data_IF_856299806598
#
_entry.id   IF_856299806598
#
_cell.length_a   1.000
_cell.length_b   1.000
_cell.length_c   1.000
_cell.angle_alpha   90.00
_cell.angle_beta   90.00
_cell.angle_gamma   90.00
#
_symmetry.space_group_name_H-M   'P 1'
#
loop_
_entity.id
_entity.type
_entity.pdbx_description
1 polymer ?
#
# COMPACT_ATOMS: atom_id res chain seq x y z
N UNK A 1 7.33 -69.24 -6.80
CA UNK A 1 6.11 -69.03 -6.40
C UNK A 1 6.09 -68.55 -4.49
N UNK A 2 5.82 -67.05 -4.91
CA UNK A 2 6.62 -66.38 -3.11
C UNK A 2 5.28 -65.58 -3.44
N UNK A 3 4.11 -65.62 -3.21
CA UNK A 3 2.40 -64.68 -3.23
C UNK A 3 2.81 -63.52 -2.10
N UNK A 4 3.15 -62.39 -2.50
CA UNK A 4 2.60 -61.23 -2.45
C UNK A 4 1.36 -60.40 -1.85
N UNK A 5 1.13 -60.46 -0.88
CA UNK A 5 0.05 -60.33 -0.12
C UNK A 5 -0.03 -59.15 0.65
N UNK A 6 -0.65 -58.03 0.03
CA UNK A 6 -1.81 -57.00 0.48
C UNK A 6 -1.02 -55.78 1.30
N UNK A 7 -0.23 -54.71 0.38
CA UNK A 7 -1.14 -53.35 0.64
C UNK A 7 -2.58 -53.23 0.80
N UNK A 8 -3.15 -53.17 1.76
CA UNK A 8 -4.21 -52.66 2.22
C UNK A 8 -4.27 -50.78 2.40
N UNK A 9 -4.59 -50.58 1.69
CA UNK A 9 -4.91 -49.28 1.15
C UNK A 9 -5.75 -48.38 2.47
N UNK A 10 -5.09 -47.71 3.11
CA UNK A 10 -5.53 -47.15 4.69
C UNK A 10 -5.36 -45.58 4.00
N UNK A 11 -6.63 -45.46 3.01
CA UNK A 11 -6.99 -43.78 2.36
C UNK A 11 -6.49 -42.32 2.92
N UNK A 12 -6.22 -41.24 2.98
CA UNK A 12 -6.24 -40.09 3.45
C UNK A 12 -6.85 -40.04 4.56
N UNK A 13 -6.83 -39.73 5.42
CA UNK A 13 -7.66 -39.60 6.52
C UNK A 13 -8.37 -37.67 5.96
N UNK A 14 -9.43 -37.88 5.76
CA UNK A 14 -10.69 -36.88 5.73
C UNK A 14 -9.75 -35.39 6.64
N UNK A 15 -9.90 -34.45 5.92
CA UNK A 15 -9.16 -32.73 6.93
C UNK A 15 -10.08 -32.91 8.53
N UNK A 16 -11.19 -33.78 9.15
CA UNK A 16 -11.61 -33.72 10.08
C UNK A 16 -10.95 -34.18 10.92
N UNK A 17 -10.53 -35.19 10.77
CA UNK A 17 -9.76 -36.37 11.48
C UNK A 17 -8.47 -35.20 12.79
N UNK A 18 -8.09 -34.21 11.87
CA UNK A 18 -7.14 -33.78 12.68
C UNK A 18 -7.60 -32.80 14.18
N UNK A 19 -8.95 -32.86 14.84
CA UNK A 19 -9.53 -32.39 15.96
C UNK A 19 -9.40 -33.49 16.85
N UNK A 20 -9.17 -34.41 16.59
CA UNK A 20 -9.49 -36.14 17.30
C UNK A 20 -8.11 -36.19 18.28
N UNK A 21 -6.98 -35.59 18.00
CA UNK A 21 -5.58 -35.72 17.90
C UNK A 21 -4.94 -34.48 18.72
N UNK A 22 -4.61 -35.09 20.06
CA UNK A 22 -4.26 -34.02 21.29
C UNK A 22 -2.82 -33.56 20.73
N UNK A 23 -2.19 -32.91 21.28
CA UNK A 23 -0.22 -33.01 21.20
C UNK A 23 0.65 -34.13 21.43
N UNK A 24 1.16 -34.06 20.46
CA UNK A 24 2.14 -35.41 20.22
C UNK A 24 1.55 -36.61 20.00
N UNK A 25 0.00 -36.66 19.08
CA UNK A 25 -0.73 -37.69 18.08
C UNK A 25 -1.31 -38.72 19.24
N UNK A 26 -1.83 -38.20 20.26
CA UNK A 26 -2.40 -38.98 21.07
C UNK A 26 -4.01 -38.77 20.80
N UNK A 27 -4.97 -39.80 21.04
CA UNK A 27 -6.31 -39.79 20.85
C UNK A 27 -6.71 -38.52 21.90
N UNK A 28 -7.46 -37.10 22.03
CA UNK A 28 -8.36 -36.66 23.28
C UNK A 28 -8.90 -37.95 24.18
N UNK A 29 -8.88 -37.53 25.74
CA UNK A 29 -9.79 -38.06 26.75
C UNK A 29 -11.23 -37.69 26.27
N UNK A 30 -12.14 -38.54 26.65
CA UNK A 30 -13.80 -38.36 26.85
C UNK A 30 -14.14 -36.82 27.17
N UNK A 31 -13.31 -36.37 28.03
CA UNK A 31 -13.37 -35.48 29.01
C UNK A 31 -13.14 -34.02 28.45
N UNK A 32 -12.00 -34.20 27.73
CA UNK A 32 -11.18 -33.30 26.64
C UNK A 32 -12.10 -32.95 25.48
N UNK A 33 -12.82 -34.11 25.17
CA UNK A 33 -13.89 -33.88 24.11
C UNK A 33 -15.00 -33.33 23.91
N UNK A 34 -15.28 -33.25 25.50
CA UNK A 34 -16.57 -33.10 25.58
C UNK A 34 -16.09 -31.39 26.00
N UNK A 35 -15.39 -31.18 26.67
CA UNK A 35 -14.84 -29.67 26.95
C UNK A 35 -15.08 -28.97 25.68
N UNK A 36 -14.10 -29.70 24.85
CA UNK A 36 -13.92 -29.37 23.45
C UNK A 36 -15.51 -28.68 22.81
N UNK A 37 -16.52 -29.63 22.56
CA UNK A 37 -17.59 -29.47 22.52
C UNK A 37 -18.67 -28.16 22.94
N UNK A 38 -18.27 -28.29 24.23
CA UNK A 38 -18.99 -27.17 24.99
C UNK A 38 -17.98 -25.62 24.89
N UNK A 39 -16.74 -25.66 24.57
CA UNK A 39 -15.83 -24.24 23.88
C UNK A 39 -16.84 -23.98 22.68
N UNK A 40 -16.84 -24.75 21.75
CA UNK A 40 -17.35 -24.78 20.25
C UNK A 40 -18.72 -23.90 20.83
N UNK A 41 -19.85 -24.67 21.28
CA UNK A 41 -21.13 -24.27 21.44
C UNK A 41 -21.20 -22.70 22.23
N UNK A 42 -19.97 -22.74 23.35
CA UNK A 42 -19.92 -21.14 24.29
C UNK A 42 -19.55 -20.22 23.03
N UNK A 43 -18.75 -20.36 22.15
CA UNK A 43 -17.84 -19.60 21.06
C UNK A 43 -19.34 -19.03 19.86
N UNK A 44 -20.56 -20.14 19.84
CA UNK A 44 -21.49 -20.02 18.92
C UNK A 44 -22.50 -18.59 19.91
N UNK A 45 -22.83 -19.02 21.05
CA UNK A 45 -23.60 -18.84 21.56
C UNK A 45 -24.33 -19.48 21.84
N UNK A 46 -24.42 -20.94 21.46
CA UNK A 46 -25.84 -21.99 21.64
C UNK A 46 -25.39 -22.74 22.83
N UNK A 47 -24.64 -22.51 23.87
CA UNK A 47 -24.38 -22.78 25.50
C UNK A 47 -25.70 -21.70 26.04
N UNK A 48 -26.24 -22.71 27.28
CA UNK A 48 -27.14 -21.94 28.09
C UNK A 48 -26.49 -21.33 28.83
N UNK A 49 -27.04 -20.39 29.63
CA UNK A 49 -26.47 -19.64 30.76
C UNK A 49 -25.52 -20.18 31.74
N UNK A 50 -26.52 -20.98 32.24
CA UNK A 50 -25.75 -21.85 33.13
C UNK A 50 -24.35 -22.83 33.26
N UNK A 51 -24.87 -23.68 32.02
CA UNK A 51 -23.73 -24.59 31.56
C UNK A 51 -22.54 -23.98 30.89
N UNK A 52 -22.22 -22.08 30.40
CA UNK A 52 -21.22 -21.29 30.32
C UNK A 52 -20.74 -21.14 31.65
N UNK A 53 -21.37 -20.70 32.87
CA UNK A 53 -21.31 -20.43 34.08
C UNK A 53 -20.28 -21.96 34.66
N UNK A 54 -20.78 -23.11 33.81
CA UNK A 54 -19.98 -24.26 34.68
C UNK A 54 -18.89 -24.66 33.93
N UNK A 55 -18.52 -24.22 32.21
CA UNK A 55 -17.40 -24.44 31.67
C UNK A 55 -16.55 -23.49 32.06
N UNK A 56 -16.75 -22.41 32.26
CA UNK A 56 -15.85 -20.99 33.00
C UNK A 56 -15.39 -21.41 34.03
N UNK A 57 -16.39 -21.72 35.22
CA UNK A 57 -15.78 -22.21 36.66
C UNK A 57 -15.14 -23.88 36.59
N UNK A 58 -15.23 -24.79 35.57
CA UNK A 58 -14.11 -25.87 35.17
C UNK A 58 -12.74 -25.48 34.65
N UNK A 59 -13.04 -24.38 33.06
CA UNK A 59 -11.20 -23.66 33.44
C UNK A 59 -10.23 -22.98 34.33
N UNK A 60 -11.83 -22.78 35.77
CA UNK A 60 -10.88 -21.84 36.63
C UNK A 60 -10.59 -22.81 37.84
N UNK A 61 -11.00 -23.86 37.76
CA UNK A 61 -11.16 -24.86 39.32
C UNK A 61 -10.11 -26.17 38.98
N UNK A 62 -10.07 -26.51 37.72
CA UNK A 62 -9.26 -27.87 36.94
C UNK A 62 -7.95 -27.38 36.10
N UNK A 63 -7.13 -27.82 36.57
CA UNK A 63 -5.21 -28.03 35.99
C UNK A 63 -5.73 -28.33 34.29
N UNK A 64 -6.09 -29.39 34.71
CA UNK A 64 -6.15 -30.58 33.08
C UNK A 64 -7.18 -29.63 32.28
N UNK A 65 -7.98 -29.27 32.13
CA UNK A 65 -9.09 -28.64 31.68
C UNK A 65 -8.32 -27.24 31.35
N UNK A 66 -7.69 -26.54 32.27
CA UNK A 66 -6.98 -24.90 31.90
C UNK A 66 -5.85 -25.34 30.68
N UNK A 67 -4.92 -26.40 31.41
CA UNK A 67 -3.89 -26.77 30.09
C UNK A 67 -4.18 -27.09 28.58
N UNK A 68 -5.40 -28.23 28.31
CA UNK A 68 -6.35 -28.06 27.49
C UNK A 68 -6.48 -26.74 26.39
N UNK A 69 -7.46 -26.01 27.56
CA UNK A 69 -7.94 -24.73 27.05
C UNK A 69 -6.42 -24.05 26.47
N UNK A 70 -5.83 -23.52 27.39
CA UNK A 70 -4.73 -22.84 26.48
C UNK A 70 -3.90 -24.07 25.66
N UNK A 71 -3.54 -25.13 25.20
CA UNK A 71 -3.51 -25.37 24.32
C UNK A 71 -3.81 -25.29 23.15
N UNK A 72 -5.30 -25.17 22.64
CA UNK A 72 -6.27 -25.03 21.93
C UNK A 72 -5.75 -23.75 21.58
N UNK A 73 -6.31 -22.87 22.38
CA UNK A 73 -6.07 -21.66 21.54
C UNK A 73 -4.30 -21.03 21.43
N UNK A 74 -3.37 -22.43 21.41
CA UNK A 74 -2.06 -22.32 21.13
C UNK A 74 -2.01 -22.79 19.57
N UNK A 75 -2.95 -24.06 19.28
CA UNK A 75 -3.03 -24.30 18.16
C UNK A 75 -3.90 -23.72 17.18
N UNK A 76 -5.17 -22.85 17.89
CA UNK A 76 -5.82 -21.52 17.07
C UNK A 76 -5.24 -20.44 16.73
N UNK A 77 -4.12 -20.22 17.42
CA UNK A 77 -2.88 -19.31 17.33
C UNK A 77 -2.09 -19.73 15.96
N UNK A 78 -1.56 -20.87 15.83
CA UNK A 78 -0.56 -21.70 15.42
C UNK A 78 -1.81 -21.31 13.65
N UNK A 79 -2.72 -22.00 13.77
CA UNK A 79 -3.66 -21.85 12.83
C UNK A 79 -3.57 -20.57 11.82
N UNK A 80 -4.30 -20.06 12.94
CA UNK A 80 -4.04 -18.19 12.17
C UNK A 80 -2.81 -18.15 11.74
N UNK A 81 -1.62 -18.17 12.54
CA UNK A 81 -0.20 -17.61 11.82
C UNK A 81 -0.40 -18.50 10.46
N UNK A 82 -0.31 -19.55 10.74
CA UNK A 82 0.30 -20.53 9.33
C UNK A 82 -0.99 -19.78 8.23
N UNK A 83 -2.60 -19.71 8.21
CA UNK A 83 -3.19 -19.05 7.36
C UNK A 83 -2.74 -17.27 6.75
N UNK A 84 -2.07 -17.23 7.93
CA UNK A 84 -1.68 -15.69 7.60
C UNK A 84 0.21 -15.58 6.89
N UNK A 85 0.69 -15.58 5.97
CA UNK A 85 2.48 -15.23 5.55
C UNK A 85 2.94 -14.87 6.20
N UNK A 86 2.67 -13.60 6.64
CA UNK A 86 2.88 -12.41 7.11
C UNK A 86 3.28 -12.35 8.23
N UNK A 87 2.31 -12.98 9.00
CA UNK A 87 2.55 -13.51 10.47
C UNK A 87 3.58 -14.32 10.98
N UNK A 88 3.13 -15.65 10.01
CA UNK A 88 4.11 -16.75 9.77
C UNK A 88 5.78 -16.18 9.98
N UNK A 89 6.09 -15.49 8.94
CA UNK A 89 7.39 -14.76 8.55
C UNK A 89 7.21 -13.59 9.84
N UNK A 90 6.87 -12.75 10.22
CA UNK A 90 7.02 -12.19 11.23
C UNK A 90 7.57 -12.86 13.07
N UNK A 91 7.09 -14.42 12.86
CA UNK A 91 7.56 -15.01 13.93
C UNK A 91 8.90 -15.77 13.92
N UNK A 92 8.45 -16.06 12.34
CA UNK A 92 10.47 -17.05 12.13
C UNK A 92 11.66 -15.85 12.32
N UNK A 93 11.06 -14.42 11.84
CA UNK A 93 12.21 -13.54 11.72
C UNK A 93 12.78 -13.63 13.55
N UNK A 94 11.21 -13.07 14.06
CA UNK A 94 11.94 -13.06 15.66
C UNK A 94 12.21 -14.13 16.78
N UNK A 95 12.50 -15.56 16.00
CA UNK A 95 12.57 -16.48 16.54
C UNK A 95 13.84 -16.71 16.05
N UNK A 96 14.76 -16.45 14.88
CA UNK A 96 15.89 -16.70 14.30
C UNK A 96 16.90 -15.42 14.49
N UNK A 97 16.52 -14.34 14.61
CA UNK A 97 17.04 -13.08 14.65
C UNK A 97 17.94 -12.72 13.98
N UNK A 98 17.64 -13.30 12.95
CA UNK A 98 17.94 -13.09 11.30
C UNK A 98 18.01 -11.64 10.73
N UNK A 99 18.80 -11.18 10.79
CA UNK A 99 18.61 -9.37 10.42
C UNK A 99 18.14 -9.36 9.50
N UNK A 100 18.35 -9.86 8.22
CA UNK A 100 17.72 -9.73 6.75
C UNK A 100 16.31 -9.99 7.09
N UNK A 101 15.67 -10.38 8.22
CA UNK A 101 14.22 -10.58 8.02
C UNK A 101 13.17 -9.75 8.75
N UNK A 102 14.59 -9.48 10.25
CA UNK A 102 13.99 -7.99 11.08
C UNK A 102 13.82 -6.75 9.82
N UNK A 103 14.85 -6.42 8.90
CA UNK A 103 14.68 -5.50 8.04
C UNK A 103 13.39 -5.39 6.79
N UNK A 104 12.82 -6.58 6.96
CA UNK A 104 12.41 -7.02 5.73
C UNK A 104 10.69 -6.84 6.51
N UNK A 105 10.52 -6.73 8.26
CA UNK A 105 9.49 -6.30 8.38
C UNK A 105 9.71 -5.09 8.67
N UNK A 106 10.33 -4.43 8.79
CA UNK A 106 10.11 -2.87 8.68
C UNK A 106 9.92 -2.10 7.33
N UNK A 107 10.98 -2.81 6.29
CA UNK A 107 10.23 -2.10 4.85
C UNK A 107 8.79 -2.74 4.91
N UNK A 108 8.08 -3.77 5.42
CA UNK A 108 6.87 -4.21 5.23
C UNK A 108 5.82 -3.06 6.14
N UNK A 109 6.22 -2.69 7.39
CA UNK A 109 5.61 -1.57 7.95
C UNK A 109 5.31 -0.34 7.20
N UNK A 110 7.20 0.16 6.83
CA UNK A 110 6.67 1.38 6.27
C UNK A 110 6.17 1.34 4.66
N UNK A 111 5.95 0.45 3.84
CA UNK A 111 5.20 0.07 2.87
C UNK A 111 3.94 0.03 3.15
N UNK A 112 2.93 -0.54 4.58
CA UNK A 112 1.61 -0.12 5.03
C UNK A 112 1.27 1.31 5.20
N UNK A 113 2.57 1.79 5.53
CA UNK A 113 2.11 3.55 6.05
C UNK A 113 2.21 4.48 4.57
N UNK A 114 2.97 3.88 3.91
CA UNK A 114 3.26 4.46 2.71
C UNK A 114 1.96 4.28 2.47
N UNK A 115 1.41 3.16 1.84
CA UNK A 115 0.15 2.98 1.29
C UNK A 115 -0.94 3.54 1.64
N UNK A 116 -1.07 3.42 3.25
CA UNK A 116 -2.29 4.29 3.80
C UNK A 116 -2.18 5.93 3.89
N UNK A 117 -0.95 6.14 4.24
CA UNK A 117 -0.53 7.59 3.72
C UNK A 117 -1.00 8.17 2.48
N UNK A 118 -0.29 7.94 1.50
CA UNK A 118 -0.93 7.65 0.14
C UNK A 118 -2.82 8.01 -0.02
N UNK A 119 -3.27 6.69 0.49
CA UNK A 119 -4.57 6.44 0.41
C UNK A 119 -5.22 7.85 0.78
N UNK A 120 -4.80 8.30 2.33
CA UNK A 120 -5.55 9.59 2.65
C UNK A 120 -5.25 10.91 2.22
N UNK A 121 -3.86 10.57 1.44
CA UNK A 121 -3.82 12.09 0.65
C UNK A 121 -4.16 12.19 -0.83
N UNK A 122 -4.85 11.07 -1.24
CA UNK A 122 -5.51 11.23 -2.64
C UNK A 122 -7.00 11.25 -2.25
N UNK A 123 -7.48 11.11 -1.02
CA UNK A 123 -8.81 10.78 -0.79
C UNK A 123 -8.87 12.35 -0.42
N UNK A 124 -8.22 13.06 0.10
CA UNK A 124 -8.41 14.37 0.62
C UNK A 124 -8.11 15.51 -0.73
N UNK A 125 -7.42 14.70 -1.91
CA UNK A 125 -6.65 15.71 -2.71
C UNK A 125 -8.06 15.07 -4.23
N UNK A 126 -9.07 15.85 -4.37
CA UNK A 126 -10.26 15.56 -4.46
C UNK A 126 -10.36 14.12 -6.12
N UNK A 127 -10.92 12.79 -5.95
CA UNK A 127 -10.98 11.63 -6.84
C UNK A 127 -11.34 12.50 -8.64
N UNK A 128 -11.96 13.24 -8.73
CA UNK A 128 -12.30 13.52 -9.70
C UNK A 128 -10.88 14.73 -10.30
N UNK A 129 -10.47 15.43 -9.90
CA UNK A 129 -8.84 16.05 -10.27
C UNK A 129 -8.27 14.63 -11.13
N UNK A 130 -8.14 14.52 -12.01
CA UNK A 130 -6.85 13.97 -12.83
C UNK A 130 -5.50 13.82 -11.98
N UNK A 131 -5.60 13.44 -10.62
CA UNK A 131 -3.97 12.81 -9.78
C UNK A 131 -3.30 11.98 -10.58
N UNK A 132 -2.22 12.04 -11.23
CA UNK A 132 -1.37 11.67 -11.97
C UNK A 132 -0.90 10.52 -10.63
N UNK A 133 -1.36 9.38 -11.10
CA UNK A 133 -0.98 8.16 -10.31
C UNK A 133 0.22 7.60 -10.26
N UNK A 134 1.13 8.40 -10.08
CA UNK A 134 2.63 8.18 -9.86
C UNK A 134 3.04 7.03 -9.82
N UNK A 135 2.89 5.83 -8.78
CA UNK A 135 2.83 4.08 -8.14
C UNK A 135 1.21 3.66 -8.81
N UNK A 136 1.08 2.82 -7.69
CA UNK A 136 0.24 2.17 -8.01
C UNK A 136 -1.12 2.81 -7.32
N UNK A 137 -2.30 2.26 -7.29
CA UNK A 137 -3.64 3.03 -7.24
C UNK A 137 -3.86 2.64 -5.56
N UNK A 138 -4.40 3.84 -4.81
CA UNK A 138 -4.37 3.82 -3.73
C UNK A 138 -5.61 2.80 -2.79
N UNK A 139 -5.03 2.33 -2.07
CA UNK A 139 -5.54 0.76 -1.39
C UNK A 139 -6.80 1.23 -0.37
N UNK A 140 -7.64 0.01 -0.33
CA UNK A 140 -8.65 0.92 1.06
C UNK A 140 -8.51 0.72 2.00
N UNK A 141 -8.32 1.98 2.55
CA UNK A 141 -7.69 2.31 3.88
C UNK A 141 -8.09 1.14 5.14
N UNK A 142 -9.55 0.96 5.57
CA UNK A 142 -10.06 0.30 6.59
C UNK A 142 -9.34 -1.16 6.33
N UNK A 143 -9.25 -1.89 5.27
CA UNK A 143 -9.18 -2.89 5.02
C UNK A 143 -7.22 -3.27 5.19
N UNK A 144 -6.74 -2.52 4.55
CA UNK A 144 -5.17 -2.24 4.91
C UNK A 144 -4.77 -1.62 5.69
N UNK A 145 -5.74 -0.79 7.28
CA UNK A 145 -5.23 -0.56 8.18
C UNK A 145 -5.68 -1.61 9.11
N UNK A 146 -6.73 -2.76 8.81
CA UNK A 146 -6.96 -4.21 9.68
C UNK A 146 -5.86 -4.99 9.36
N UNK A 147 -5.33 -5.34 8.81
CA UNK A 147 -4.22 -6.26 7.90
C UNK A 147 -2.88 -5.37 8.64
N UNK A 148 -2.59 -4.29 8.72
CA UNK A 148 -1.55 -4.25 9.26
C UNK A 148 -1.41 -3.83 10.69
N UNK A 149 -2.41 -3.60 11.24
CA UNK A 149 -2.71 -3.93 12.38
C UNK A 149 -2.08 -5.33 12.82
N UNK A 150 -2.93 -6.25 12.21
CA UNK A 150 -3.14 -7.56 12.19
C UNK A 150 -1.84 -8.44 11.77
N UNK A 151 -1.12 -7.16 10.85
CA UNK A 151 0.85 -8.02 11.05
C UNK A 151 1.36 -7.15 12.44
N UNK A 152 1.30 -6.19 12.76
CA UNK A 152 2.05 -5.55 14.19
C UNK A 152 1.59 -6.39 15.16
N UNK A 153 0.75 -6.82 15.40
CA UNK A 153 0.11 -7.74 16.85
C UNK A 153 0.56 -8.60 16.56
N UNK A 154 1.08 -9.58 15.26
CA UNK A 154 1.91 -10.81 15.01
C UNK A 154 3.31 -10.65 15.47
N UNK A 155 3.92 -9.69 15.53
CA UNK A 155 5.52 -8.73 15.49
C UNK A 155 5.25 -9.41 17.05
N UNK A 156 4.81 -8.30 17.71
CA UNK A 156 4.46 -7.87 19.02
C UNK A 156 4.05 -9.18 20.02
N UNK A 157 3.62 -10.22 19.18
CA UNK A 157 3.08 -11.66 19.71
C UNK A 157 4.55 -12.95 20.13
N UNK A 158 5.35 -12.12 19.25
CA UNK A 158 6.76 -12.71 19.08
C UNK A 158 7.53 -12.55 19.46
N UNK A 159 7.77 -11.22 19.94
CA UNK A 159 8.96 -10.51 21.03
C UNK A 159 8.47 -11.16 22.88
N UNK A 160 7.15 -11.12 23.19
CA UNK A 160 6.96 -11.89 24.31
C UNK A 160 7.27 -13.33 24.97
N UNK A 161 7.68 -13.84 24.22
CA UNK A 161 8.12 -15.28 24.37
C UNK A 161 9.71 -15.06 25.12
N UNK A 162 10.51 -14.28 24.79
CA UNK A 162 12.00 -14.34 25.09
C UNK A 162 12.88 -13.16 25.87
N UNK A 163 11.71 -12.38 26.85
CA UNK A 163 12.17 -11.83 27.50
C UNK A 163 11.49 -11.49 29.23
N UNK A 164 11.76 -12.46 29.79
CA UNK A 164 11.76 -12.16 31.53
C UNK A 164 12.11 -11.16 32.00
N UNK A 165 12.66 -10.06 31.38
CA UNK A 165 13.50 -8.96 31.71
C UNK A 165 13.07 -7.82 31.18
N UNK A 166 11.82 -7.51 31.77
CA UNK A 166 10.82 -6.16 31.14
C UNK A 166 11.80 -4.90 30.67
N UNK A 167 11.37 -4.07 29.86
CA UNK A 167 11.29 -3.02 29.40
C UNK A 167 12.34 -2.45 28.49
N UNK A 168 13.54 -3.39 27.90
CA UNK A 168 14.12 -3.20 26.56
C UNK A 168 13.72 -3.62 25.18
N UNK A 169 13.29 -4.94 25.28
CA UNK A 169 12.89 -5.63 23.80
C UNK A 169 11.91 -4.84 22.89
N UNK A 170 11.09 -4.01 23.19
CA UNK A 170 10.24 -3.32 22.31
C UNK A 170 10.90 -2.42 21.37
N UNK A 171 12.03 -1.85 21.69
CA UNK A 171 13.18 -1.29 20.87
C UNK A 171 13.83 -1.97 19.57
N UNK A 172 14.10 -3.40 19.88
CA UNK A 172 14.99 -4.10 19.15
C UNK A 172 14.83 -3.50 17.36
N UNK A 173 15.75 -3.36 16.96
CA UNK A 173 15.83 -2.65 15.62
C UNK A 173 15.25 -1.80 15.17
N UNK A 174 15.13 -0.55 16.24
CA UNK A 174 14.94 0.82 16.01
C UNK A 174 13.64 1.20 15.54
N UNK A 175 12.88 -0.07 15.39
CA UNK A 175 11.20 0.83 15.34
C UNK A 175 10.49 0.20 16.75
N UNK A 176 10.05 1.35 16.83
CA UNK A 176 8.73 1.30 18.75
C UNK A 176 7.21 0.77 17.78
N UNK A 177 7.04 -1.09 17.90
CA UNK A 177 6.27 -2.05 17.27
C UNK A 177 5.53 -1.22 18.42
N UNK A 178 5.03 -0.72 19.63
CA UNK A 178 3.84 -0.46 20.07
C UNK A 178 3.66 1.04 19.50
N UNK A 179 4.33 1.84 19.13
CA UNK A 179 4.09 3.18 18.73
C UNK A 179 3.37 2.89 17.11
N UNK A 180 3.72 2.16 16.77
CA UNK A 180 3.49 1.31 14.89
C UNK A 180 1.50 1.19 15.10
N UNK A 181 1.32 0.02 16.37
CA UNK A 181 0.75 -0.48 16.96
C UNK A 181 -0.52 0.88 16.96
N UNK A 182 -0.39 1.81 18.22
CA UNK A 182 -1.26 2.83 18.24
C UNK A 182 -1.36 4.00 16.93
N UNK A 183 -0.70 3.71 16.05
CA UNK A 183 -0.81 4.52 14.84
C UNK A 183 -2.01 3.74 14.41
N UNK A 184 -2.05 2.39 14.11
CA UNK A 184 -2.94 1.84 13.24
C UNK A 184 -4.35 2.35 13.72
N UNK A 185 -4.77 1.80 14.93
CA UNK A 185 -5.77 1.77 15.98
C UNK A 185 -6.45 2.86 16.44
N UNK A 186 -5.46 3.84 16.84
CA UNK A 186 -5.53 4.91 18.08
C UNK A 186 -5.71 6.32 17.22
N UNK A 187 -3.89 6.39 17.18
CA UNK A 187 -3.61 8.30 16.81
C UNK A 187 -4.17 8.32 15.86
N UNK A 188 -4.30 7.42 15.03
CA UNK A 188 -5.07 8.02 13.90
C UNK A 188 -6.33 8.31 13.37
N UNK A 189 -7.11 7.53 14.09
CA UNK A 189 -8.80 7.44 14.20
C UNK A 189 -8.52 9.22 14.70
N UNK A 190 -7.99 9.23 16.03
CA UNK A 190 -8.09 11.18 16.46
C UNK A 190 -7.92 11.98 15.48
N UNK A 191 -7.25 12.12 14.49
CA UNK A 191 -6.89 12.85 13.64
C UNK A 191 -7.86 13.36 13.12
N UNK A 192 -8.38 13.82 12.71
CA UNK A 192 -9.47 14.75 11.77
C UNK A 192 -9.40 14.58 10.26
N UNK A 193 -8.67 15.28 10.12
CA UNK A 193 -8.10 15.82 8.73
C UNK A 193 -7.21 14.65 7.91
N UNK A 194 -7.89 14.25 6.78
CA UNK A 194 -7.22 13.00 6.38
C UNK A 194 -5.54 13.46 5.68
N UNK A 195 -5.40 14.73 5.78
CA UNK A 195 -3.94 15.46 4.80
C UNK A 195 -3.20 15.28 5.90
N UNK A 196 -3.41 15.32 7.28
CA UNK A 196 -2.56 15.69 8.50
C UNK A 196 -2.48 13.99 8.52
N UNK A 197 -3.38 12.78 8.81
CA UNK A 197 -2.94 11.46 8.67
C UNK A 197 -2.04 10.84 7.55
N UNK A 198 -2.66 11.33 6.51
CA UNK A 198 -1.30 11.18 5.49
C UNK A 198 0.05 12.08 5.85
N UNK A 199 0.03 13.19 6.07
CA UNK A 199 1.90 13.81 6.94
C UNK A 199 2.31 12.64 7.74
N UNK A 200 1.28 12.26 8.71
CA UNK A 200 1.96 11.43 10.00
C UNK A 200 2.11 10.08 9.34
N UNK A 201 1.82 9.32 8.65
CA UNK A 201 1.93 7.89 7.87
C UNK A 201 3.15 8.09 7.06
N UNK A 202 3.52 8.58 6.07
CA UNK A 202 3.97 9.08 5.12
C UNK A 202 5.89 9.57 6.39
N UNK A 203 5.38 10.34 7.12
CA UNK A 203 6.71 10.63 8.12
C UNK A 203 7.27 9.31 8.81
N UNK A 204 6.20 8.61 9.27
CA UNK A 204 6.24 7.31 9.85
C UNK A 204 7.36 6.09 8.71
N UNK A 205 6.66 6.42 7.81
CA UNK A 205 7.22 4.99 6.64
C UNK A 205 8.82 5.86 6.21
N UNK A 206 9.12 6.93 5.79
CA UNK A 206 10.52 7.48 6.04
C UNK A 206 10.92 7.56 6.99
N UNK A 207 10.45 7.38 8.40
CA UNK A 207 11.23 6.69 9.54
C UNK A 207 11.73 5.22 9.73
N UNK A 208 11.19 4.69 9.52
CA UNK A 208 11.22 2.99 9.48
C UNK A 208 12.28 2.93 8.16
N UNK A 209 11.91 3.06 6.79
CA UNK A 209 12.66 3.12 6.18
C UNK A 209 13.04 4.54 4.82
N UNK A 210 14.26 5.58 5.43
CA UNK A 210 14.75 6.34 5.04
C UNK A 210 14.87 6.33 3.27
N UNK A 211 14.97 5.14 2.87
CA UNK A 211 14.79 4.84 1.32
C UNK A 211 14.18 4.55 0.38
N UNK A 212 12.75 4.45 1.35
CA UNK A 212 11.59 4.35 0.95
C UNK A 212 11.29 5.48 -0.33
N UNK A 213 11.82 5.36 -1.65
CA UNK A 213 11.31 6.37 -2.94
C UNK A 213 9.90 6.25 -2.87
N UNK A 214 8.52 5.93 -2.88
CA UNK A 214 7.68 6.35 -3.07
C UNK A 214 6.93 7.32 -1.60
N UNK A 215 7.38 6.76 -0.49
CA UNK A 215 7.22 7.57 0.42
C UNK A 215 7.69 8.85 0.58
N UNK A 216 8.73 9.30 0.15
CA UNK A 216 9.26 10.59 0.12
C UNK A 216 9.15 11.39 -1.07
N UNK A 217 8.41 10.48 -2.42
CA UNK A 217 7.82 11.26 -3.26
C UNK A 217 6.38 12.09 -3.00
N UNK A 218 5.58 11.06 -2.52
CA UNK A 218 4.30 11.52 -1.88
C UNK A 218 4.56 12.35 -0.42
N UNK A 219 5.73 12.31 0.13
CA UNK A 219 5.45 13.66 1.19
C UNK A 219 6.03 14.79 0.32
N UNK A 220 7.04 14.62 -0.70
CA UNK A 220 7.30 16.07 -1.36
C UNK A 220 5.42 16.59 -1.92
N UNK A 221 5.04 15.68 -2.46
CA UNK A 221 3.39 15.88 -2.87
C UNK A 221 2.94 16.77 -1.82
N UNK A 222 2.57 16.26 -0.91
CA UNK A 222 1.95 16.94 0.39
C UNK A 222 2.57 18.14 0.54
N UNK A 223 3.66 18.74 0.48
CA UNK A 223 4.23 19.68 0.78
C UNK A 223 4.24 20.43 -0.28
N UNK A 224 3.74 20.39 -1.47
CA UNK A 224 3.72 21.41 -3.15
C UNK A 224 2.42 21.76 -2.58
N UNK A 225 1.35 20.39 -2.11
CA UNK A 225 -0.11 20.88 -2.03
C UNK A 225 -0.95 21.68 -0.93
N UNK A 226 0.29 21.66 0.31
CA UNK A 226 0.30 22.76 1.26
C UNK A 226 0.87 23.93 1.15
N UNK A 227 1.73 24.20 -0.14
CA UNK A 227 1.86 25.97 -0.75
C UNK A 227 3.56 25.73 -0.19
N UNK A 228 3.98 24.45 0.21
CA UNK A 228 5.66 24.28 0.41
C UNK A 228 6.21 24.25 -1.04
N UNK A 229 5.96 24.98 -2.01
CA UNK A 229 6.99 24.20 -3.26
C UNK A 229 8.24 24.30 -3.06
N UNK A 230 8.84 25.67 -2.18
CA UNK A 230 10.62 25.53 -2.03
C UNK A 230 10.66 23.75 -1.45
N UNK A 231 10.22 23.45 -0.25
CA UNK A 231 10.73 22.53 0.40
C UNK A 231 10.12 21.39 -0.69
N UNK A 232 9.60 20.69 -1.08
CA UNK A 232 8.80 19.87 -2.26
C UNK A 232 9.42 19.83 -3.09
N UNK A 233 10.28 21.07 -3.66
CA UNK A 233 11.09 21.23 -5.19
C UNK A 233 12.59 20.49 -4.79
N UNK A 234 12.62 20.93 -3.15
CA UNK A 234 13.80 20.30 -2.63
C UNK A 234 14.01 18.24 -2.07
N UNK A 235 13.16 18.49 -2.12
CA UNK A 235 12.57 16.74 -1.34
C UNK A 235 12.65 15.94 -3.37
N UNK A 236 11.70 16.40 -3.77
CA UNK A 236 11.89 16.11 -5.34
C UNK A 236 13.51 16.07 -5.78
N UNK A 237 14.41 16.96 -5.59
CA UNK A 237 15.54 17.02 -6.37
C UNK A 237 16.47 15.85 -5.48
N UNK A 238 16.20 15.90 -4.55
CA UNK A 238 16.93 15.17 -3.61
C UNK A 238 16.56 13.71 -3.91
N UNK A 239 14.90 13.31 -4.26
CA UNK A 239 15.09 11.75 -4.55
C UNK A 239 15.24 11.68 -6.14
N UNK A 240 15.01 12.71 -6.97
CA UNK A 240 15.74 12.85 -8.18
C UNK A 240 17.00 11.78 -8.47
N UNK A 241 18.04 12.71 -7.38
CA UNK A 241 19.60 12.47 -7.46
C UNK A 241 19.94 11.09 -7.04
N UNK A 242 19.05 10.67 -5.94
CA UNK A 242 19.26 9.04 -5.14
C UNK A 242 17.85 8.19 -5.19
N UNK A 243 17.32 8.29 -5.85
CA UNK A 243 16.83 7.17 -6.56
C UNK A 243 17.25 6.03 -7.31
N UNK A 244 17.30 4.48 -6.42
CA UNK A 244 17.55 3.44 -7.47
C UNK A 244 16.97 3.52 -8.68
N UNK A 245 15.74 3.42 -8.38
CA UNK A 245 14.33 3.14 -10.03
C UNK A 245 14.61 4.80 -10.72
N UNK A 246 14.71 3.58 -11.61
CA UNK A 246 14.76 5.26 -13.49
C UNK A 246 13.42 5.84 -12.87
N UNK A 247 12.43 5.09 -13.28
CA UNK A 247 10.92 5.80 -13.08
C UNK A 247 10.54 6.69 -11.75
N UNK A 248 11.17 6.40 -10.61
CA UNK A 248 10.89 7.40 -9.41
C UNK A 248 11.38 8.82 -9.29
N UNK A 249 13.15 8.69 -10.16
CA UNK A 249 13.29 9.71 -10.60
C UNK A 249 12.58 10.58 -11.70
N UNK A 250 11.72 9.71 -12.48
CA UNK A 250 11.34 10.09 -13.76
C UNK A 250 9.59 11.10 -13.36
N UNK A 251 9.23 10.34 -12.20
CA UNK A 251 8.28 10.85 -11.52
C UNK A 251 8.78 12.25 -10.47
N UNK A 252 9.62 11.73 -10.14
CA UNK A 252 10.11 13.44 -9.28
C UNK A 252 10.51 14.21 -10.52
N UNK A 253 11.10 14.82 -11.75
CA UNK A 253 11.07 15.13 -12.59
C UNK A 253 10.15 15.91 -13.60
N UNK A 254 8.65 15.07 -13.42
CA UNK A 254 7.39 15.76 -13.90
C UNK A 254 7.24 16.82 -12.72
N UNK A 255 6.91 16.59 -12.01
CA UNK A 255 6.97 17.33 -10.39
C UNK A 255 7.88 18.52 -10.00
N UNK A 256 8.83 18.40 -10.18
CA UNK A 256 9.89 19.52 -10.60
C UNK A 256 9.48 20.33 -11.71
N UNK A 257 9.38 19.72 -12.84
CA UNK A 257 8.55 20.52 -14.31
C UNK A 257 7.56 21.44 -14.28
N UNK A 258 6.37 20.83 -13.56
CA UNK A 258 5.56 21.56 -13.10
C UNK A 258 5.89 22.67 -12.32
N UNK A 259 6.62 22.33 -11.32
CA UNK A 259 6.50 23.62 -10.46
C UNK A 259 7.58 24.64 -11.35
N UNK A 260 8.33 24.30 -12.06
CA UNK A 260 9.00 25.83 -12.98
C UNK A 260 7.78 26.16 -14.01
N UNK A 261 7.03 25.40 -14.32
CA UNK A 261 6.04 25.72 -15.01
C UNK A 261 4.75 26.86 -14.70
N UNK A 262 4.18 26.31 -13.34
CA UNK A 262 3.54 27.11 -12.76
C UNK A 262 3.92 28.44 -12.25
N UNK A 263 5.32 28.54 -12.36
CA UNK A 263 6.12 29.87 -12.25
C UNK A 263 6.67 30.54 -12.95
N UNK A 264 5.93 30.01 -14.25
CA UNK A 264 6.11 30.61 -15.45
C UNK A 264 7.68 30.32 -15.86
N UNK A 265 8.68 29.72 -15.42
CA UNK A 265 9.63 29.09 -16.01
C UNK A 265 9.78 28.05 -16.91
N UNK A 266 9.10 28.43 -18.06
CA UNK A 266 8.71 27.35 -19.42
C UNK A 266 10.51 26.75 -19.56
N UNK A 267 11.06 27.64 -19.82
CA UNK A 267 12.79 26.75 -20.45
C UNK A 267 12.90 25.88 -19.18
N UNK A 268 12.95 25.72 -17.84
CA UNK A 268 13.19 24.75 -16.71
C UNK A 268 12.14 23.49 -17.09
N UNK A 269 11.28 24.15 -17.12
CA UNK A 269 9.95 23.54 -16.75
C UNK A 269 10.25 22.22 -18.24
N UNK A 270 10.77 22.71 -19.80
CA UNK A 270 10.47 21.96 -20.69
C UNK A 270 12.34 20.79 -20.62
N UNK A 271 13.24 21.42 -19.70
CA UNK A 271 14.20 21.06 -19.48
C UNK A 271 14.07 19.47 -18.69
N UNK A 272 13.27 19.35 -17.58
CA UNK A 272 12.98 19.01 -16.83
C UNK A 272 11.87 17.62 -17.67
N UNK A 273 10.83 18.01 -18.21
CA UNK A 273 10.87 17.06 -19.00
C UNK A 273 11.13 16.30 -20.48
N UNK A 274 12.01 17.21 -21.40
CA UNK A 274 12.89 16.53 -21.72
C UNK A 274 13.62 15.76 -21.59
N UNK A 275 14.14 15.61 -20.62
CA UNK A 275 14.79 14.53 -19.52
C UNK A 275 14.47 13.52 -19.91
N UNK A 276 12.97 13.12 -18.99
CA UNK A 276 12.03 11.77 -19.20
C UNK A 276 12.19 11.31 -20.49
N UNK A 277 12.10 12.08 -21.75
CA UNK A 277 12.48 11.71 -23.38
C UNK A 277 13.51 10.85 -23.36
N UNK A 278 14.38 11.92 -23.32
CA UNK A 278 16.02 11.60 -23.67
C UNK A 278 16.26 10.31 -22.78
N UNK A 279 15.80 9.85 -21.79
CA UNK A 279 16.26 8.84 -20.82
C UNK A 279 15.54 7.35 -21.68
N UNK A 280 14.79 7.93 -22.55
CA UNK A 280 14.21 6.83 -22.98
C UNK A 280 12.89 6.12 -22.02
N UNK A 281 12.54 6.95 -20.75
CA UNK A 281 11.42 6.37 -19.94
C UNK A 281 9.61 6.58 -20.70
N UNK A 282 10.01 7.66 -21.32
CA UNK A 282 8.58 7.65 -22.30
C UNK A 282 7.85 6.38 -22.68
N UNK A 283 8.84 5.80 -23.51
CA UNK A 283 9.17 4.69 -24.33
C UNK A 283 8.66 3.05 -23.50
N UNK A 284 9.88 3.20 -22.26
CA UNK A 284 9.91 2.09 -21.71
C UNK A 284 8.50 1.60 -20.49
N UNK A 285 8.03 2.70 -19.98
CA UNK A 285 7.35 3.18 -18.80
C UNK A 285 5.67 3.68 -19.61
N UNK A 286 4.84 3.17 -19.50
CA UNK A 286 3.46 3.68 -20.08
C UNK A 286 3.12 5.09 -19.12
N UNK A 287 3.40 4.69 -17.60
CA UNK A 287 3.15 5.66 -16.71
C UNK A 287 3.58 7.35 -17.01
N UNK A 288 4.75 7.41 -18.31
CA UNK A 288 5.24 9.08 -18.45
C UNK A 288 4.38 9.50 -19.72
N UNK A 289 3.56 8.86 -20.28
CA UNK A 289 2.83 9.37 -21.25
C UNK A 289 2.10 10.53 -21.20
N UNK A 290 1.95 11.20 -20.09
CA UNK A 290 1.38 12.58 -20.00
C UNK A 290 2.72 13.84 -19.77
N UNK A 291 4.06 13.32 -19.86
CA UNK A 291 4.82 14.23 -20.23
C UNK A 291 4.88 14.99 -21.96
N UNK A 292 4.73 14.17 -22.60
CA UNK A 292 3.87 15.16 -24.00
C UNK A 292 3.34 15.93 -23.60
N UNK A 293 2.24 15.79 -23.17
CA UNK A 293 1.29 16.50 -22.73
C UNK A 293 1.58 17.89 -21.78
N UNK A 294 2.29 17.63 -21.30
CA UNK A 294 2.75 18.64 -20.18
C UNK A 294 4.28 19.54 -21.15
N UNK A 295 4.67 19.13 -21.90
CA UNK A 295 5.69 19.35 -22.94
C UNK A 295 4.32 20.77 -23.85
N UNK A 296 3.35 19.74 -24.13
CA UNK A 296 2.27 20.75 -25.61
C UNK A 296 2.03 21.97 -24.68
N UNK A 297 1.35 21.58 -23.40
CA UNK A 297 0.39 22.78 -22.31
C UNK A 297 1.68 24.00 -21.91
N UNK A 298 3.23 23.56 -22.07
CA UNK A 298 4.23 24.63 -22.06
C UNK A 298 4.45 24.72 -23.06
N UNK A 299 4.36 24.78 -23.95
CA UNK A 299 4.19 25.23 -25.34
C UNK A 299 3.08 26.55 -25.47
N UNK A 300 2.39 26.04 -25.46
CA UNK A 300 1.22 26.98 -25.68
C UNK A 300 1.50 28.34 -24.65
N UNK A 301 1.74 27.89 -23.39
CA UNK A 301 1.58 28.65 -22.14
C UNK A 301 2.58 29.92 -22.05
N UNK A 302 3.80 29.23 -23.65
CA UNK A 302 4.70 30.55 -24.48
C UNK A 302 4.17 31.05 -25.58
N UNK A 303 3.02 30.43 -26.19
CA UNK A 303 2.37 31.06 -26.97
C UNK A 303 3.46 30.21 -28.54
N UNK A 304 3.43 29.13 -28.10
CA UNK A 304 4.15 28.63 -29.64
C UNK A 304 3.03 27.46 -29.78
N UNK A 305 2.45 27.80 -30.49
CA UNK A 305 0.79 27.13 -30.71
C UNK A 305 1.28 26.14 -31.79
N UNK A 306 2.10 26.24 -32.68
CA UNK A 306 2.45 25.18 -33.80
C UNK A 306 3.35 23.90 -33.17
N UNK A 307 4.44 24.15 -32.38
CA UNK A 307 4.49 22.96 -31.30
C UNK A 307 4.53 22.62 -30.01
N UNK A 308 2.73 23.16 -29.74
CA UNK A 308 2.19 23.20 -29.28
C UNK A 308 1.18 21.42 -29.72
N UNK A 309 0.53 21.91 -30.92
CA UNK A 309 -0.28 21.02 -31.77
C UNK A 309 0.46 19.92 -32.49
N UNK A 310 2.20 19.86 -32.68
CA UNK A 310 3.17 19.12 -32.90
C UNK A 310 3.09 17.74 -31.76
N UNK A 311 3.39 18.45 -30.30
CA UNK A 311 3.20 17.81 -29.24
C UNK A 311 2.10 16.77 -29.15
N UNK A 312 1.04 17.56 -28.95
CA UNK A 312 -0.37 16.59 -28.94
C UNK A 312 -0.02 15.29 -29.79
N UNK A 313 -0.05 16.38 -31.53
CA UNK A 313 -0.19 14.87 -32.45
C UNK A 313 0.89 13.76 -32.40
N UNK A 314 1.52 14.27 -31.73
CA UNK A 314 2.96 12.96 -31.55
C UNK A 314 2.32 12.37 -30.39
N UNK A 315 2.09 12.69 -29.84
CA UNK A 315 1.24 12.07 -28.26
C UNK A 315 0.14 10.91 -28.54
N UNK A 316 -0.67 11.42 -29.36
CA UNK A 316 -1.55 10.49 -29.66
C UNK A 316 -1.50 9.58 -30.61
N UNK A 317 -0.49 9.94 -31.95
CA UNK A 317 -0.22 8.77 -32.50
C UNK A 317 0.93 7.68 -31.76
N UNK A 318 1.54 8.36 -30.99
CA UNK A 318 2.58 7.11 -30.07
C UNK A 318 1.88 6.28 -28.95
N UNK A 319 0.47 6.78 -28.53
CA UNK A 319 -0.09 6.55 -27.25
C UNK A 319 -1.51 6.49 -27.44
N UNK A 320 -2.08 5.96 -28.51
CA UNK A 320 -3.11 5.57 -29.22
C UNK A 320 -4.38 5.83 -27.77
N UNK A 321 -4.25 4.63 -27.13
CA UNK A 321 -5.08 4.03 -25.97
C UNK A 321 -4.74 4.93 -25.10
N UNK A 322 -4.29 6.31 -24.80
CA UNK A 322 -4.58 7.38 -23.88
C UNK A 322 -5.38 8.44 -24.11
N UNK A 323 -5.90 8.46 -25.50
CA UNK A 323 -6.37 9.61 -26.37
C UNK A 323 -8.06 9.97 -25.68
N UNK A 324 -8.06 8.84 -24.68
CA UNK A 324 -9.64 9.72 -24.02
C UNK A 324 -9.14 10.46 -22.73
N UNK A 325 -8.04 10.46 -21.84
CA UNK A 325 -7.45 10.70 -20.65
C UNK A 325 -7.33 11.81 -20.92
N UNK A 326 -6.04 12.30 -22.28
CA UNK A 326 -5.33 13.09 -22.69
C UNK A 326 -7.13 14.17 -22.89
N UNK A 327 -8.12 13.73 -23.52
CA UNK A 327 -9.07 14.66 -24.18
C UNK A 327 -10.17 15.10 -23.10
N UNK A 328 -10.26 14.17 -21.70
CA UNK A 328 -10.35 14.60 -20.68
C UNK A 328 -9.44 15.32 -19.41
N UNK A 329 -8.24 15.63 -19.96
CA UNK A 329 -7.45 16.34 -19.17
C UNK A 329 -7.39 17.86 -20.19
N UNK A 330 -7.51 17.57 -21.45
CA UNK A 330 -7.58 18.88 -22.16
C UNK A 330 -8.78 20.07 -21.98
N UNK A 331 -10.44 19.05 -21.57
CA UNK A 331 -11.32 19.81 -21.39
C UNK A 331 -10.90 20.65 -19.84
N UNK A 332 -10.05 20.14 -19.10
CA UNK A 332 -10.04 20.18 -17.42
C UNK A 332 -8.88 21.59 -17.68
N UNK A 333 -8.07 21.68 -18.79
CA UNK A 333 -6.97 22.78 -18.58
C UNK A 333 -7.56 23.81 -18.93
N UNK A 334 -7.84 24.79 -17.68
CA UNK A 334 -8.01 26.21 -18.43
C UNK A 334 -7.82 27.13 -19.38
N UNK A 335 -6.03 27.06 -19.33
CA UNK A 335 -6.02 27.83 -20.10
C UNK A 335 -6.15 27.69 -21.87
N UNK A 336 -6.02 25.96 -22.15
CA UNK A 336 -6.18 25.64 -23.15
C UNK A 336 -7.60 26.14 -23.67
N UNK A 337 -8.41 26.12 -22.35
CA UNK A 337 -9.92 26.47 -22.90
C UNK A 337 -9.26 27.83 -23.54
N UNK A 338 -9.81 28.47 -22.59
CA UNK A 338 -9.30 30.19 -23.03
C UNK A 338 -8.28 30.65 -24.20
N UNK A 339 -7.29 29.65 -24.66
CA UNK A 339 -7.10 29.75 -25.89
C UNK A 339 -7.64 29.45 -26.99
N UNK A 340 -8.67 28.72 -27.05
CA UNK A 340 -9.53 27.44 -27.95
C UNK A 340 -10.64 28.85 -27.95
N UNK A 341 -10.52 29.90 -27.41
CA UNK A 341 -12.18 30.53 -26.99
C UNK A 341 -11.55 32.17 -28.05
N UNK A 342 -10.31 32.55 -27.97
CA UNK A 342 -9.78 33.24 -28.34
C UNK A 342 -9.04 33.13 -29.45
N UNK A 343 -8.40 32.04 -30.11
CA UNK A 343 -7.56 31.83 -31.24
C UNK A 343 -8.75 31.18 -32.06
N UNK A 344 -9.42 31.02 -32.55
CA UNK A 344 -10.41 30.24 -33.94
C UNK A 344 -9.55 29.37 -34.72
N UNK A 345 -8.41 30.01 -35.36
CA UNK A 345 -7.33 29.16 -36.03
C UNK A 345 -7.36 28.88 -35.38
N UNK A 346 -6.67 28.49 -33.93
CA UNK A 346 -5.92 27.33 -33.21
C UNK A 346 -6.60 26.34 -32.91
N UNK A 347 -8.02 26.81 -32.65
CA UNK A 347 -9.08 25.82 -32.65
C UNK A 347 -9.46 24.79 -33.67
N UNK A 348 -9.49 25.71 -35.29
CA UNK A 348 -9.65 24.76 -36.25
C UNK A 348 -8.26 24.22 -36.35
N UNK A 349 -7.16 24.58 -36.67
CA UNK A 349 -5.73 23.23 -36.91
C UNK A 349 -5.93 22.31 -35.38
N UNK A 350 -6.22 22.58 -33.77
CA UNK A 350 -6.44 21.21 -33.19
C UNK A 350 -7.42 20.18 -33.70
N UNK A 351 -8.50 20.78 -34.05
CA UNK A 351 -9.57 19.49 -34.61
C UNK A 351 -9.41 19.08 -36.04
N UNK A 352 -8.57 19.92 -36.75
CA UNK A 352 -7.92 19.46 -37.72
C UNK A 352 -6.76 18.38 -37.73
N UNK A 353 -5.85 18.91 -36.71
CA UNK A 353 -4.51 17.62 -37.13
C UNK A 353 -4.93 16.94 -35.52
N UNK A 354 -5.82 16.91 -34.89
CA UNK A 354 -6.58 16.31 -33.98
C UNK A 354 -7.06 16.10 -33.48
N UNK A 355 -8.33 15.44 -34.80
CA UNK A 355 -9.56 15.06 -34.56
C UNK A 355 -10.15 14.11 -33.42
N UNK A 356 -9.12 13.17 -33.19
CA UNK A 356 -9.30 12.07 -32.22
C UNK A 356 -9.73 12.58 -30.57
N UNK A 357 -8.93 13.87 -30.55
CA UNK A 357 -9.20 14.55 -28.98
C UNK A 357 -10.79 15.24 -29.18
N UNK A 358 -11.53 14.91 -30.30
CA UNK A 358 -13.09 15.51 -29.75
C UNK A 358 -14.44 14.06 -30.30
N UNK A 359 -13.49 13.21 -30.62
CA UNK A 359 -14.85 11.79 -31.15
C UNK A 359 -14.93 11.49 -30.01
N UNK A 360 -16.59 11.29 -29.28
CA UNK A 360 -16.57 10.41 -28.07
C UNK A 360 -16.35 9.13 -28.44
N UNK A 361 -15.18 8.48 -27.66
CA UNK A 361 -15.44 6.87 -27.53
C UNK A 361 -16.44 6.04 -27.97
N UNK A 362 -16.50 6.01 -29.14
CA UNK A 362 -17.66 4.62 -29.32
C UNK A 362 -18.12 3.31 -27.87
N UNK A 363 -19.15 3.62 -27.68
CA UNK A 363 -20.09 3.22 -26.27
C UNK A 363 -19.78 1.82 -26.72
#
# INVERSE_FOLDING_TARGET
>A
MSSFDGFGAQGPASGFDAWEVGVGGQPLSDAQLALQQDLSSLADGELDEGLAANVMLKLESDEEASAFFEDLTRCAKMHRDMADPDRLMARMAMMTGASHLCTDLENRLATIFYQLGKAYLLAALDPDRVVERAFEEPVAVEQTRVKGRGFVDGVLLGSDRETLDGSESSRQDGVDWQTARAMLNGRLERIEEPLKKASRLLEQAIAVAPDHEEARFYRAYLDAQQGRKLLARERWADLFDTALQPANRGHAAIQIGRLHQAEGNHREALRWYRWILISGLFEQDERFWVVRFNIAMTYLEMGDRDRCLDYFKGLIDSQPQHVAEMAHMATQAPLLQEVLEQYPDFANNLITRCPELFTSPAA
#
